data_IF_289208020554
#
_entry.id   IF_289208020554
#
_cell.length_a   1.000
_cell.length_b   1.000
_cell.length_c   1.000
_cell.angle_alpha   90.00
_cell.angle_beta   90.00
_cell.angle_gamma   90.00
#
_symmetry.space_group_name_H-M   'P 1'
#
loop_
_entity.id
_entity.type
_entity.pdbx_description
1 polymer ?
#
# COMPACT_ATOMS: atom_id res chain seq x y z
N UNK A 1 -21.31 19.86 4.74
CA UNK A 1 -20.71 20.08 3.79
C UNK A 1 -20.37 18.44 3.31
N UNK A 2 -20.39 18.09 2.16
CA UNK A 2 -19.91 16.89 1.15
C UNK A 2 -18.43 16.64 1.12
N UNK A 3 -17.62 16.11 2.00
CA UNK A 3 -16.38 16.42 1.97
C UNK A 3 -16.23 15.62 0.65
N UNK A 4 -15.35 16.17 -0.37
CA UNK A 4 -15.16 15.57 -1.92
C UNK A 4 -14.08 14.46 -1.97
N UNK A 5 -14.64 13.61 -2.56
CA UNK A 5 -13.59 12.69 -2.89
C UNK A 5 -12.27 13.28 -2.96
N UNK A 6 -10.95 13.09 -3.12
CA UNK A 6 -9.46 12.73 -3.39
C UNK A 6 -8.98 11.71 -3.67
N UNK A 7 -8.47 11.67 -5.37
CA UNK A 7 -7.75 10.63 -5.68
C UNK A 7 -6.64 10.75 -5.44
N UNK A 8 -5.35 9.70 -5.70
CA UNK A 8 -4.16 10.04 -6.13
C UNK A 8 -4.15 8.62 -6.67
N UNK A 9 -2.63 8.86 -7.49
CA UNK A 9 -1.96 7.66 -8.25
C UNK A 9 -0.64 8.03 -8.58
N UNK A 10 0.59 7.57 -8.47
CA UNK A 10 1.91 7.40 -8.89
C UNK A 10 2.18 6.06 -8.64
N UNK A 11 3.19 6.05 -10.06
CA UNK A 11 3.86 4.73 -10.28
C UNK A 11 5.43 4.75 -9.74
N UNK A 12 5.59 3.93 -9.38
CA UNK A 12 6.98 3.92 -8.96
C UNK A 12 7.66 2.28 -9.06
N UNK A 13 8.85 2.01 -9.41
CA UNK A 13 9.39 0.44 -10.18
C UNK A 13 8.32 -0.15 -10.69
N UNK A 14 7.46 0.12 -11.81
CA UNK A 14 6.37 -0.35 -11.90
C UNK A 14 5.11 -0.83 -11.35
N UNK A 15 4.95 -0.59 -9.88
CA UNK A 15 4.17 -0.66 -9.48
C UNK A 15 3.21 0.45 -9.48
N UNK A 16 1.92 0.68 -9.29
CA UNK A 16 0.69 1.67 -9.59
C UNK A 16 0.39 1.78 -8.00
N UNK A 17 0.91 2.71 -7.39
CA UNK A 17 -0.07 3.12 -5.94
C UNK A 17 -0.93 4.32 -6.13
N UNK A 18 -2.96 3.51 -6.13
CA UNK A 18 -3.59 4.60 -6.06
C UNK A 18 -4.30 4.61 -4.85
N UNK A 19 -4.77 5.66 -3.91
CA UNK A 19 -5.42 6.21 -2.89
C UNK A 19 -6.30 6.90 -2.91
N UNK A 20 -7.41 6.69 -2.73
CA UNK A 20 -8.85 7.22 -2.81
C UNK A 20 -9.21 7.84 -1.06
N UNK A 21 -9.61 9.14 -1.01
CA UNK A 21 -9.92 9.34 0.21
C UNK A 21 -11.34 9.92 0.18
N UNK A 22 -12.51 9.63 1.13
CA UNK A 22 -13.92 10.32 1.15
C UNK A 22 -13.95 9.82 2.77
N UNK A 23 -14.45 11.23 3.59
CA UNK A 23 -14.34 11.41 4.38
C UNK A 23 -13.29 11.33 6.02
N UNK A 24 -13.92 10.09 6.78
CA UNK A 24 -12.65 9.58 7.32
C UNK A 24 -11.95 8.59 6.79
N UNK A 25 -12.15 7.77 5.88
CA UNK A 25 -11.65 6.26 5.02
C UNK A 25 -10.50 6.51 3.69
N UNK A 26 -9.78 6.06 4.00
CA UNK A 26 -8.95 5.42 3.12
C UNK A 26 -8.69 4.40 2.49
N UNK A 27 -8.71 4.29 1.52
CA UNK A 27 -8.33 3.09 0.40
C UNK A 27 -7.29 3.56 -0.24
N UNK A 28 -6.61 2.46 -0.47
CA UNK A 28 -5.51 2.25 -0.73
C UNK A 28 -5.00 0.82 -1.94
N UNK A 29 -4.94 0.84 -3.14
CA UNK A 29 -4.72 -0.14 -4.11
C UNK A 29 -3.52 -0.06 -4.72
N UNK A 30 -2.91 -1.28 -4.74
CA UNK A 30 -1.21 -1.45 -5.06
C UNK A 30 -1.26 -2.73 -6.46
N UNK A 31 -0.83 -2.70 -7.04
CA UNK A 31 -0.97 -3.11 -8.61
C UNK A 31 0.30 -2.94 -8.83
N UNK A 32 0.81 -4.50 -9.79
CA UNK A 32 2.17 -4.96 -10.33
C UNK A 32 1.33 -4.19 -11.78
N UNK A 33 2.08 -3.59 -12.50
CA UNK A 33 1.65 -3.43 -13.90
C UNK A 33 2.31 -4.48 -14.74
N UNK A 34 3.39 -4.50 -14.75
CA UNK A 34 4.39 -5.35 -15.96
C UNK A 34 5.23 -6.25 -15.26
N UNK A 35 5.54 -7.21 -15.68
CA UNK A 35 6.68 -8.11 -15.08
C UNK A 35 8.15 -7.03 -14.43
N UNK A 36 8.83 -7.45 -13.40
CA UNK A 36 10.26 -7.04 -13.72
C UNK A 36 10.94 -8.34 -13.47
N UNK A 37 12.35 -8.02 -13.19
CA UNK A 37 13.54 -8.74 -13.14
C UNK A 37 14.07 -8.68 -11.12
N UNK A 38 13.23 -8.71 -10.55
CA UNK A 38 13.70 -8.06 -8.99
C UNK A 38 12.55 -8.87 -8.65
N UNK A 39 12.81 -9.10 -7.21
CA UNK A 39 11.24 -9.94 -6.35
C UNK A 39 11.14 -8.26 -5.06
N UNK A 40 9.41 -8.14 -5.28
CA UNK A 40 9.25 -6.92 -4.34
C UNK A 40 8.35 -7.57 -3.48
N UNK A 41 8.56 -6.87 -2.25
CA UNK A 41 7.74 -7.25 -0.91
C UNK A 41 7.46 -6.03 -0.58
N UNK A 42 6.12 -5.84 -0.09
CA UNK A 42 5.40 -4.74 0.38
C UNK A 42 5.46 -5.16 2.00
N UNK A 43 5.44 -4.52 2.80
CA UNK A 43 5.71 -4.70 4.03
C UNK A 43 4.85 -3.87 4.99
N UNK A 44 4.23 -3.90 5.45
CA UNK A 44 3.39 -3.12 6.51
C UNK A 44 2.89 -3.76 7.76
N UNK A 45 2.82 -3.05 8.81
CA UNK A 45 2.36 -3.48 10.09
C UNK A 45 0.79 -3.34 10.02
N UNK A 46 0.21 -3.89 10.76
CA UNK A 46 -1.78 -3.85 10.88
C UNK A 46 -2.28 -3.80 12.46
N UNK A 47 -2.70 -2.93 13.22
CA UNK A 47 -3.44 -3.26 14.09
C UNK A 47 -2.24 -3.99 15.06
N UNK A 48 -1.26 -3.60 15.43
CA UNK A 48 0.26 -3.82 15.66
C UNK A 48 0.68 -5.38 15.37
N UNK A 49 0.20 -5.96 14.41
CA UNK A 49 0.83 -7.47 13.83
C UNK A 49 1.26 -6.73 12.86
N UNK A 50 2.55 -7.99 12.35
CA UNK A 50 2.86 -7.51 11.01
C UNK A 50 2.83 -8.54 9.62
N UNK A 51 2.58 -7.63 8.68
CA UNK A 51 1.83 -8.23 7.62
C UNK A 51 2.68 -8.33 6.27
N UNK A 52 3.27 -9.00 5.49
CA UNK A 52 4.16 -8.92 4.38
C UNK A 52 3.41 -9.40 2.84
N UNK A 53 3.59 -9.06 2.25
CA UNK A 53 2.70 -9.64 0.54
C UNK A 53 3.92 -9.35 -0.35
N UNK A 54 4.28 -10.37 -1.32
CA UNK A 54 5.32 -10.21 -2.68
C UNK A 54 4.08 -9.96 -3.57
N UNK A 55 4.75 -8.75 -4.13
CA UNK A 55 4.12 -7.87 -5.49
C UNK A 55 4.64 -8.64 -6.66
N UNK A 56 6.06 -8.71 -6.29
CA UNK A 56 6.85 -9.90 -7.74
C UNK A 56 7.31 -10.76 -6.93
N UNK A 57 6.98 -11.92 -7.35
CA UNK A 57 8.34 -13.21 -7.08
C UNK A 57 9.45 -13.81 -7.00
N UNK A 58 10.29 -14.06 -6.77
CA UNK A 58 12.16 -14.41 -6.75
C UNK A 58 12.18 -14.58 -8.20
N UNK A 59 11.69 -14.85 -9.20
CA UNK A 59 11.97 -14.88 -10.66
C UNK A 59 11.15 -13.17 -11.52
N UNK A 60 10.40 -12.28 -10.25
CA UNK A 60 10.00 -10.95 -10.95
C UNK A 60 8.71 -10.97 -11.53
N UNK A 61 7.65 -12.20 -11.32
CA UNK A 61 6.60 -12.31 -11.53
C UNK A 61 5.61 -11.87 -11.25
N UNK A 62 4.08 -11.01 -11.62
CA UNK A 62 3.04 -10.19 -11.19
C UNK A 62 2.47 -11.80 -10.36
N UNK A 63 2.25 -10.98 -8.56
CA UNK A 63 1.73 -11.98 -7.77
C UNK A 63 0.60 -11.41 -7.31
N UNK A 64 0.45 -10.74 -6.49
CA UNK A 64 -0.50 -10.23 -5.75
C UNK A 64 -0.81 -8.38 -6.21
N UNK A 65 -2.60 -8.57 -6.27
CA UNK A 65 -3.15 -7.10 -6.10
C UNK A 65 -3.74 -6.52 -4.21
N UNK A 66 -2.56 -5.89 -3.94
CA UNK A 66 -2.61 -5.59 -2.25
C UNK A 66 -4.01 -4.53 -2.22
N UNK A 67 -5.04 -4.95 -1.62
CA UNK A 67 -6.58 -3.67 -1.25
C UNK A 67 -5.82 -3.48 0.10
N UNK A 68 -6.12 -2.12 0.72
CA UNK A 68 -6.30 -1.87 2.27
C UNK A 68 -7.23 -0.85 2.34
N UNK A 69 -8.13 -0.42 3.56
CA UNK A 69 -8.75 0.02 3.95
C UNK A 69 -8.96 0.49 5.64
N UNK A 70 -8.69 1.62 5.56
CA UNK A 70 -9.09 2.47 6.90
C UNK A 70 -9.35 3.37 7.07
N UNK A 71 -10.49 3.54 8.35
CA UNK A 71 -11.61 4.52 9.25
C UNK A 71 -10.36 4.91 10.08
N UNK A 72 -10.08 6.37 9.64
CA UNK A 72 -9.35 7.04 10.56
C UNK A 72 -7.82 7.00 11.00
N UNK A 73 -7.42 6.50 9.97
CA UNK A 73 -5.80 6.18 9.72
C UNK A 73 -5.53 6.16 8.20
N UNK A 74 -3.79 6.41 8.16
CA UNK A 74 -3.46 6.22 6.91
C UNK A 74 -2.57 5.49 7.67
N UNK A 75 -2.31 4.74 6.24
CA UNK A 75 -0.83 3.31 6.46
C UNK A 75 0.32 4.08 6.05
N UNK A 76 1.48 3.35 6.16
CA UNK A 76 2.68 3.53 5.71
C UNK A 76 3.13 2.29 5.49
N UNK A 77 3.53 1.99 4.21
CA UNK A 77 3.95 1.09 3.74
C UNK A 77 5.35 1.37 3.48
N UNK A 78 6.77 0.07 3.89
CA UNK A 78 7.49 -0.41 3.32
C UNK A 78 7.65 -1.12 2.32
N UNK A 79 8.58 -0.99 0.84
CA UNK A 79 8.71 -1.61 -0.46
C UNK A 79 9.98 -2.31 -0.41
N UNK A 80 10.30 -3.21 -0.40
CA UNK A 80 11.64 -3.61 -0.86
C UNK A 80 11.66 -4.22 -2.09
N UNK A 81 12.59 -3.76 -2.82
CA UNK A 81 12.76 -3.97 -4.13
C UNK A 81 13.96 -4.22 -4.95
N UNK A 82 14.66 -5.77 -5.04
CA UNK A 82 16.09 -5.84 -5.13
C UNK A 82 16.90 -5.22 -4.35
N UNK A 83 17.44 -4.30 -4.81
CA UNK A 83 18.64 -3.90 -3.53
C UNK A 83 18.01 -2.64 -3.17
N UNK A 84 17.16 -1.75 -3.37
CA UNK A 84 16.38 -0.50 -2.92
C UNK A 84 15.41 -1.15 -2.17
N UNK A 85 15.11 0.29 -1.05
CA UNK A 85 13.93 -0.07 -0.01
C UNK A 85 13.57 1.23 -0.10
N UNK A 86 12.16 1.87 0.00
CA UNK A 86 11.47 2.37 0.09
C UNK A 86 10.18 2.62 1.22
N UNK A 87 10.49 3.90 2.05
CA UNK A 87 9.01 4.19 2.98
C UNK A 87 8.10 4.74 2.26
N UNK A 88 7.28 4.18 2.15
CA UNK A 88 6.02 4.75 1.18
C UNK A 88 4.67 5.29 1.64
N UNK A 89 4.94 6.36 2.06
CA UNK A 89 3.83 7.72 2.93
C UNK A 89 2.69 7.87 2.43
N UNK A 90 1.70 7.79 2.76
CA UNK A 90 0.46 8.26 2.50
C UNK A 90 -0.11 9.41 3.09
N UNK A 91 0.02 10.51 2.80
CA UNK A 91 -1.05 11.63 3.29
C UNK A 91 -2.12 11.97 2.78
N UNK A 92 -2.64 13.30 3.57
CA UNK A 92 -3.96 13.87 3.14
C UNK A 92 -4.06 14.28 1.47
N UNK A 93 -2.49 14.56 1.12
CA UNK A 93 -2.84 15.27 -0.25
C UNK A 93 -1.51 14.78 -1.36
N UNK A 94 -0.32 13.80 -0.83
CA UNK A 94 0.41 13.00 -1.78
C UNK A 94 0.42 11.68 -1.46
N UNK A 95 0.89 10.91 -1.93
CA UNK A 95 2.08 9.88 -1.92
C UNK A 95 3.49 9.69 -2.23
N UNK A 96 4.24 10.02 -1.48
CA UNK A 96 5.63 10.36 -1.44
C UNK A 96 6.52 9.14 -0.76
N UNK A 97 7.51 8.75 -2.20
CA UNK A 97 8.44 7.66 -1.87
C UNK A 97 10.02 8.29 -1.42
N UNK A 98 9.89 7.65 -0.06
CA UNK A 98 11.51 7.99 0.61
C UNK A 98 12.01 6.49 0.92
N UNK A 99 13.39 6.83 -0.10
CA UNK A 99 14.39 5.70 -0.57
C UNK A 99 15.21 5.63 1.10
N UNK A 100 14.89 4.60 1.73
CA UNK A 100 15.90 4.00 3.06
C UNK A 100 17.07 2.99 2.56
N UNK A 101 18.17 2.77 3.45
CA UNK A 101 19.22 2.54 3.18
C UNK A 101 19.34 1.36 3.33
N UNK A 102 18.47 0.94 4.33
CA UNK A 102 18.63 -0.42 4.54
C UNK A 102 17.20 -0.98 4.40
N UNK A 103 17.08 -2.54 3.62
CA UNK A 103 15.94 -3.12 3.95
C UNK A 103 15.14 -3.35 4.95
N UNK A 104 14.04 -3.42 4.70
CA UNK A 104 12.88 -3.39 5.92
C UNK A 104 12.83 -4.87 6.27
N UNK A 105 13.25 -5.24 7.89
CA UNK A 105 13.12 -6.32 8.27
C UNK A 105 11.99 -5.95 9.62
N UNK A 106 11.66 -6.96 9.79
CA UNK A 106 10.24 -7.44 11.04
C UNK A 106 10.79 -6.76 12.02
N UNK A 107 11.83 -6.63 12.52
CA UNK A 107 12.45 -5.95 14.11
C UNK A 107 12.95 -4.16 13.94
N UNK A 108 12.92 -3.81 12.64
CA UNK A 108 13.11 -2.28 12.61
C UNK A 108 11.89 -1.12 12.42
N UNK A 109 10.34 -2.04 12.40
CA UNK A 109 9.44 -1.44 11.45
C UNK A 109 8.95 -0.74 13.28
N UNK A 110 8.71 0.49 13.33
CA UNK A 110 8.01 0.90 14.32
C UNK A 110 6.39 0.55 14.36
N UNK A 111 5.56 -0.08 15.33
CA UNK A 111 4.27 -0.33 15.23
C UNK A 111 3.17 1.01 14.88
N UNK A 112 3.61 1.82 15.42
CA UNK A 112 2.83 2.87 15.12
C UNK A 112 2.15 3.86 13.93
N UNK A 113 0.97 3.42 13.35
CA UNK A 113 0.53 4.09 12.62
C UNK A 113 -0.35 5.54 12.94
N UNK A 114 0.06 5.99 12.13
CA UNK A 114 -1.12 7.75 11.93
C UNK A 114 -2.16 7.43 11.94
N UNK A 115 -2.82 7.24 13.27
CA UNK A 115 -4.36 7.10 13.63
C UNK A 115 -4.87 8.99 13.99
N UNK A 116 -5.55 9.10 13.47
CA UNK A 116 -6.32 10.53 14.05
C UNK A 116 -7.34 10.30 14.73
N UNK A 117 -7.69 9.27 15.28
CA UNK A 117 -8.95 9.38 16.02
C UNK A 117 -8.35 8.07 16.86
N UNK A 118 -9.41 7.70 18.20
CA UNK A 118 -9.49 7.08 18.80
C UNK A 118 -10.34 5.45 18.38
N UNK A 119 -11.11 6.06 17.53
CA UNK A 119 -11.63 4.65 16.70
C UNK A 119 -11.63 4.70 15.43
N UNK A 120 -9.91 4.91 15.19
CA UNK A 120 -9.64 4.30 14.19
C UNK A 120 -9.22 2.57 13.87
N UNK A 121 -9.16 2.41 12.65
CA UNK A 121 -9.26 0.58 12.36
C UNK A 121 -9.10 0.63 10.76
N UNK A 122 -8.29 -0.27 10.81
CA UNK A 122 -7.77 -0.87 9.57
C UNK A 122 -7.77 -1.96 8.76
N UNK A 123 -7.91 -2.43 7.97
CA UNK A 123 -7.20 -3.94 7.09
C UNK A 123 -7.12 -3.74 5.88
N UNK A 124 -6.22 -5.23 5.47
CA UNK A 124 -5.63 -5.11 4.47
C UNK A 124 -5.70 -6.26 3.55
N UNK A 125 -5.60 -6.63 2.95
CA UNK A 125 -6.31 -7.85 1.54
C UNK A 125 -5.35 -8.09 0.73
N UNK A 126 -4.77 -9.41 0.42
CA UNK A 126 -4.17 -9.64 -0.85
C UNK A 126 -5.39 -10.23 -2.03
N UNK A 127 -4.93 -10.45 -3.24
CA UNK A 127 -5.83 -10.82 -4.04
C UNK A 127 -4.52 -11.65 -5.51
N UNK A 128 -4.96 -12.53 -6.38
CA UNK A 128 -4.05 -13.11 -6.94
C UNK A 128 -4.07 -11.15 -8.07
N UNK A 129 -3.12 -11.38 -9.51
CA UNK A 129 -3.11 -10.44 -9.72
C UNK A 129 -3.96 -10.62 -11.23
N UNK A 130 -4.52 -11.96 -11.51
CA UNK A 130 -5.31 -12.31 -12.67
C UNK A 130 -7.05 -12.73 -11.72
N UNK A 131 -7.15 -12.09 -11.07
CA UNK A 131 -8.42 -12.16 -10.29
C UNK A 131 -9.54 -10.88 -10.67
N UNK A 132 -10.57 -11.02 -11.53
CA UNK A 132 -11.54 -9.93 -11.57
C UNK A 132 -12.74 -10.32 -10.75
N UNK A 133 -13.49 -9.13 -10.65
CA UNK A 133 -13.16 -7.92 -10.85
C UNK A 133 -12.97 -7.06 -9.78
N UNK A 134 -12.39 -5.55 -10.12
CA UNK A 134 -11.87 -4.89 -8.99
C UNK A 134 -13.00 -4.53 -8.12
N UNK A 135 -12.71 -3.95 -7.11
CA UNK A 135 -13.30 -4.10 -5.57
C UNK A 135 -13.74 -2.13 -5.41
N UNK A 136 -14.85 -1.66 -5.53
CA UNK A 136 -15.76 -0.22 -4.75
C UNK A 136 -14.53 -0.49 -3.57
N UNK A 137 -13.79 1.13 -3.67
CA UNK A 137 -14.30 2.26 -4.55
C UNK A 137 -12.90 2.24 -5.93
N UNK A 138 -12.44 1.32 -6.57
CA UNK A 138 -11.73 1.18 -7.19
C UNK A 138 -12.31 0.96 -8.63
N UNK A 139 -13.48 0.13 -8.37
CA UNK A 139 -13.96 -0.02 -9.27
C UNK A 139 -14.59 1.44 -10.44
N UNK A 140 -13.39 1.52 -11.23
CA UNK A 140 -13.96 2.46 -12.37
C UNK A 140 -15.19 1.91 -13.28
N UNK A 141 -16.33 2.35 -12.60
CA UNK A 141 -17.84 2.29 -13.81
C UNK A 141 -17.42 3.30 -15.13
#
# INVERSE_FOLDING_TARGET
MKETEKRFNIIEENIEFKMIRQNSNCWIKITPLKSMSVQTILHIYLNDEYYSWEIYDSDGREKHIIYFEGLGCIPTFYLNSGKNSFKVKFNMSSIDFIKIKQPIKTDILKKKYNCYSSKAACWAKDVFYTSRPDKYPFDEM
#
